data_IF_577448225282
#
_entry.id   IF_577448225282
#
_cell.length_a   1.000
_cell.length_b   1.000
_cell.length_c   1.000
_cell.angle_alpha   90.00
_cell.angle_beta   90.00
_cell.angle_gamma   90.00
#
_symmetry.space_group_name_H-M   'P 1'
#
loop_
_entity.id
_entity.type
_entity.pdbx_description
1 polymer ?
#
# COMPACT_ATOMS: atom_id res chain seq x y z
N UNK A 1 8.29 -5.16 13.40
CA UNK A 1 7.03 -4.70 13.22
C UNK A 1 6.71 -4.59 11.66
N UNK A 2 6.59 -5.67 11.00
CA UNK A 2 6.05 -5.55 9.00
C UNK A 2 5.39 -4.34 8.51
N UNK A 3 4.22 -3.92 9.50
CA UNK A 3 3.11 -3.34 9.22
C UNK A 3 3.29 -1.72 9.05
N UNK A 4 4.46 -1.29 9.49
CA UNK A 4 4.60 0.18 9.52
C UNK A 4 5.61 0.20 8.12
N UNK A 5 5.92 -0.14 7.53
CA UNK A 5 6.74 0.32 6.14
C UNK A 5 6.45 -0.25 4.93
N UNK A 6 6.67 0.39 3.68
CA UNK A 6 6.17 0.51 2.43
C UNK A 6 7.81 -0.48 1.66
N UNK A 7 7.05 -1.35 1.10
CA UNK A 7 8.08 -2.50 0.49
C UNK A 7 7.66 -1.78 -1.66
N UNK A 8 9.00 -2.47 -2.14
CA UNK A 8 8.86 -2.07 -3.12
C UNK A 8 9.32 -3.36 -4.19
N UNK A 9 9.01 -2.71 -5.75
CA UNK A 9 8.87 -4.43 -6.32
C UNK A 9 10.09 -3.34 -7.40
N UNK A 10 11.02 -4.52 -8.05
CA UNK A 10 12.02 -3.89 -8.48
C UNK A 10 12.58 -5.06 -9.93
N UNK A 11 12.70 -4.68 -10.67
CA UNK A 11 13.02 -5.05 -12.15
C UNK A 11 13.83 -4.63 -12.87
N UNK A 12 14.70 -5.90 -13.51
CA UNK A 12 15.71 -5.91 -13.79
C UNK A 12 15.97 -5.14 -15.26
N UNK A 13 14.67 -4.88 -16.16
CA UNK A 13 14.59 -4.15 -17.19
C UNK A 13 14.40 -2.51 -16.31
N UNK A 14 14.02 -2.14 -15.68
CA UNK A 14 13.56 -0.72 -15.05
C UNK A 14 14.89 -0.28 -13.88
N UNK A 15 15.45 -1.45 -13.39
CA UNK A 15 16.41 -0.83 -12.18
C UNK A 15 17.26 0.14 -12.71
N UNK A 16 17.83 0.87 -13.42
CA UNK A 16 18.25 2.01 -13.34
C UNK A 16 17.44 3.11 -13.56
N UNK A 17 16.53 3.17 -13.88
CA UNK A 17 15.31 4.60 -13.24
C UNK A 17 14.99 4.17 -12.18
N UNK A 18 14.81 3.12 -11.38
CA UNK A 18 14.86 3.23 -9.59
C UNK A 18 15.75 3.69 -9.01
N UNK A 19 16.77 3.30 -8.72
CA UNK A 19 18.15 3.31 -8.34
C UNK A 19 17.71 4.97 -7.60
N UNK A 20 17.21 6.18 -8.40
CA UNK A 20 17.22 7.58 -7.94
C UNK A 20 16.50 7.68 -6.84
N UNK A 21 15.12 6.72 -6.90
CA UNK A 21 14.58 7.01 -5.49
C UNK A 21 14.34 5.89 -4.14
N UNK A 22 15.65 4.78 -4.95
CA UNK A 22 15.65 3.60 -3.97
C UNK A 22 16.87 3.92 -3.00
N UNK A 23 17.72 4.59 -3.61
CA UNK A 23 18.45 5.33 -2.53
C UNK A 23 18.53 6.07 -1.62
N UNK A 24 17.17 7.18 -1.40
CA UNK A 24 16.53 7.35 -0.25
C UNK A 24 16.06 7.00 0.95
N UNK A 25 15.83 5.24 0.48
CA UNK A 25 14.83 4.55 1.41
C UNK A 25 15.02 3.51 2.06
N UNK A 26 16.33 3.14 1.63
CA UNK A 26 16.80 2.20 2.25
C UNK A 26 17.77 1.96 3.78
N UNK A 27 17.28 2.77 4.08
CA UNK A 27 17.59 3.28 5.85
C UNK A 27 17.32 2.45 6.70
N UNK A 28 15.99 2.19 6.59
CA UNK A 28 15.09 1.37 7.21
C UNK A 28 15.08 0.48 7.34
N UNK A 29 15.81 -0.57 6.00
CA UNK A 29 15.79 -2.01 5.71
C UNK A 29 14.40 -2.54 4.91
N UNK A 30 13.70 -1.52 4.31
CA UNK A 30 12.43 -1.94 3.44
C UNK A 30 12.82 -2.88 2.69
N UNK A 31 11.77 -3.83 3.04
CA UNK A 31 11.51 -5.17 1.80
C UNK A 31 11.38 -4.59 0.52
N UNK A 32 12.34 -5.36 -0.59
CA UNK A 32 11.86 -5.29 -2.28
C UNK A 32 11.55 -6.72 -2.54
N UNK A 33 10.68 -7.06 -3.52
CA UNK A 33 10.35 -7.88 -4.27
C UNK A 33 11.27 -7.76 -5.75
N UNK A 34 11.76 -9.22 -5.98
CA UNK A 34 12.29 -9.06 -7.39
C UNK A 34 11.45 -10.96 -7.43
N UNK A 35 11.43 -10.87 -8.84
CA UNK A 35 11.24 -12.16 -9.78
C UNK A 35 12.58 -12.61 -10.54
N UNK A 36 12.39 -13.75 -10.21
CA UNK A 36 13.65 -14.78 -11.14
C UNK A 36 13.28 -15.09 -12.11
N UNK A 37 11.90 -14.84 -12.64
CA UNK A 37 11.33 -16.04 -13.50
C UNK A 37 10.57 -15.42 -14.79
N UNK A 38 10.90 -13.76 -14.76
CA UNK A 38 10.23 -12.64 -15.83
C UNK A 38 11.03 -13.32 -17.27
N UNK A 39 10.58 -13.97 -18.62
CA UNK A 39 10.94 -14.87 -19.48
C UNK A 39 12.00 -13.30 -20.27
N UNK A 40 10.37 -12.41 -20.39
CA UNK A 40 10.99 -10.97 -21.00
C UNK A 40 12.32 -10.32 -20.36
N UNK A 41 12.98 -11.11 -19.33
CA UNK A 41 14.42 -10.23 -18.92
C UNK A 41 15.16 -10.66 -19.14
N UNK A 42 15.46 -12.12 -19.32
CA UNK A 42 16.62 -12.87 -20.03
C UNK A 42 17.34 -12.89 -21.36
N UNK A 43 18.40 -12.38 -20.80
CA UNK A 43 19.45 -12.43 -21.82
C UNK A 43 20.92 -12.94 -21.24
N UNK A 44 21.81 -12.93 -22.34
CA UNK A 44 22.92 -13.31 -22.15
C UNK A 44 23.87 -13.36 -20.70
N UNK A 45 23.54 -12.28 -20.16
CA UNK A 45 24.19 -11.31 -18.87
C UNK A 45 23.69 -11.63 -17.87
N UNK A 46 22.12 -11.86 -17.69
CA UNK A 46 20.65 -12.09 -17.20
C UNK A 46 21.57 -12.40 -15.82
N UNK A 47 22.00 -13.72 -15.51
CA UNK A 47 22.55 -13.98 -14.04
C UNK A 47 23.52 -12.99 -13.30
N UNK A 48 24.12 -12.60 -14.37
CA UNK A 48 25.22 -11.24 -14.16
C UNK A 48 24.75 -10.03 -13.71
N UNK A 49 23.54 -9.61 -14.46
CA UNK A 49 22.63 -8.36 -14.11
C UNK A 49 21.89 -8.70 -12.80
N UNK A 50 21.63 -9.78 -13.21
CA UNK A 50 20.44 -9.99 -11.41
C UNK A 50 21.04 -9.39 -9.88
N UNK A 51 22.63 -10.55 -10.42
CA UNK A 51 23.27 -11.07 -8.80
C UNK A 51 24.11 -9.12 -8.95
N UNK A 52 24.23 -8.55 -9.65
CA UNK A 52 24.91 -6.61 -9.95
C UNK A 52 23.62 -6.02 -8.74
N UNK A 53 22.37 -6.18 -9.26
CA UNK A 53 21.03 -5.67 -8.71
C UNK A 53 20.71 -5.98 -7.37
N UNK A 54 20.90 -7.49 -7.08
CA UNK A 54 20.79 -7.43 -5.26
C UNK A 54 21.95 -7.29 -4.69
N UNK A 55 23.15 -7.18 -5.11
CA UNK A 55 24.20 -6.60 -4.35
C UNK A 55 23.99 -5.27 -3.97
N UNK A 56 23.50 -4.76 -5.08
CA UNK A 56 23.35 -2.87 -5.04
C UNK A 56 22.44 -2.99 -3.90
N UNK A 57 20.96 -3.67 -3.84
CA UNK A 57 19.91 -3.69 -3.13
C UNK A 57 20.24 -4.25 -1.81
N UNK A 58 21.07 -5.00 -1.55
CA UNK A 58 21.71 -5.18 -0.43
C UNK A 58 22.62 -4.37 0.42
N UNK A 59 23.65 -3.71 -0.37
CA UNK A 59 24.47 -2.27 0.12
C UNK A 59 23.46 -1.50 0.69
N UNK A 60 22.41 -1.25 -0.12
CA UNK A 60 21.79 -0.11 0.56
C UNK A 60 21.00 0.00 1.50
N UNK A 61 20.65 -1.78 2.21
CA UNK A 61 20.17 -1.66 3.14
C UNK A 61 18.75 -2.51 2.70
N UNK A 62 18.31 -2.86 1.79
CA UNK A 62 17.18 -3.73 1.45
C UNK A 62 17.49 -5.06 1.65
N UNK A 63 16.05 -5.88 2.17
CA UNK A 63 15.99 -6.99 2.74
C UNK A 63 15.18 -7.82 1.29
N UNK A 64 15.80 -8.54 0.50
CA UNK A 64 15.04 -9.33 -0.95
C UNK A 64 14.38 -10.41 -0.66
N UNK A 65 12.95 -10.15 -1.21
CA UNK A 65 12.01 -11.40 -1.10
C UNK A 65 12.16 -11.73 -2.63
N UNK A 66 12.61 -12.88 -3.36
CA UNK A 66 12.51 -13.14 -4.52
C UNK A 66 11.69 -14.16 -5.10
N UNK A 67 11.26 -13.98 -5.81
CA UNK A 67 10.05 -15.26 -6.40
C UNK A 67 11.24 -15.83 -7.35
N UNK A 68 10.81 -17.25 -7.07
CA UNK A 68 11.71 -18.29 -7.67
C UNK A 68 10.72 -19.24 -8.31
N UNK A 69 11.13 -19.98 -9.20
CA UNK A 69 10.66 -21.59 -9.71
C UNK A 69 11.75 -22.33 -10.35
N UNK A 70 11.19 -23.77 -10.49
CA UNK A 70 12.28 -24.65 -11.06
C UNK A 70 12.99 -24.02 -12.13
N UNK A 71 12.45 -23.05 -12.80
CA UNK A 71 13.30 -23.04 -13.61
C UNK A 71 14.68 -22.12 -13.26
N UNK A 72 14.27 -21.39 -12.39
CA UNK A 72 15.51 -20.78 -11.72
C UNK A 72 16.93 -21.53 -11.47
N UNK A 73 16.31 -23.10 -10.86
CA UNK A 73 18.08 -23.42 -10.74
C UNK A 73 18.90 -24.13 -12.04
N UNK A 74 17.85 -24.42 -12.89
CA UNK A 74 18.16 -24.20 -14.72
C UNK A 74 19.59 -22.75 -14.76
N UNK A 75 18.95 -21.23 -14.84
CA UNK A 75 19.69 -19.99 -15.30
C UNK A 75 20.78 -19.93 -13.89
N UNK A 76 20.34 -20.23 -12.89
CA UNK A 76 21.47 -19.92 -12.19
C UNK A 76 22.96 -20.83 -11.74
N UNK A 77 22.21 -22.44 -12.64
CA UNK A 77 23.54 -23.54 -12.76
C UNK A 77 23.61 -23.82 -11.35
N UNK A 78 22.25 -24.27 -10.09
CA UNK A 78 22.22 -24.02 -9.35
C UNK A 78 21.53 -25.77 -8.79
N UNK A 79 21.43 -26.76 -7.76
CA UNK A 79 20.91 -27.52 -7.69
C UNK A 79 19.88 -27.70 -6.86
N UNK A 80 19.49 -26.17 -5.67
CA UNK A 80 18.56 -26.22 -5.16
C UNK A 80 18.39 -24.45 -5.05
N UNK A 81 17.26 -24.09 -4.22
CA UNK A 81 16.38 -22.62 -4.36
C UNK A 81 17.37 -22.21 -3.23
N UNK A 82 17.97 -22.79 -1.91
CA UNK A 82 18.68 -22.27 -1.28
C UNK A 82 20.06 -21.81 -1.79
N UNK A 83 20.61 -22.39 -2.58
CA UNK A 83 21.84 -21.96 -3.26
C UNK A 83 21.72 -20.43 -4.05
N UNK A 84 20.72 -20.55 -4.59
CA UNK A 84 20.05 -19.13 -4.92
C UNK A 84 19.84 -18.39 -4.19
N UNK A 85 19.11 -18.56 -3.22
CA UNK A 85 18.82 -17.40 -1.54
C UNK A 85 20.43 -17.23 -1.34
N UNK A 86 21.42 -18.06 -1.02
CA UNK A 86 22.94 -17.42 -0.65
C UNK A 86 23.73 -16.93 -1.39
N UNK A 87 23.43 -17.41 -2.81
CA UNK A 87 24.17 -16.60 -3.66
C UNK A 87 23.60 -14.87 -3.76
N UNK A 88 22.39 -14.85 -4.04
CA UNK A 88 22.13 -13.39 -4.22
C UNK A 88 21.83 -12.64 -2.68
N UNK A 89 22.18 -13.13 -1.54
CA UNK A 89 21.75 -12.67 -0.41
C UNK A 89 20.50 -12.23 -0.20
N UNK A 90 19.50 -13.78 0.07
CA UNK A 90 17.98 -12.97 0.43
C UNK A 90 17.40 -13.43 1.21
N UNK A 91 16.50 -12.19 2.27
CA UNK A 91 15.92 -12.82 3.41
C UNK A 91 14.54 -13.95 3.06
N UNK A 92 14.27 -13.61 2.07
CA UNK A 92 12.52 -14.70 2.08
C UNK A 92 13.01 -14.84 0.43
N UNK A 93 11.79 -15.91 0.57
CA UNK A 93 11.97 -17.13 -1.32
C UNK A 93 10.62 -17.23 -1.54
N UNK A 94 9.63 -16.66 -2.29
CA UNK A 94 8.13 -16.61 -2.57
C UNK A 94 8.28 -18.04 -3.92
N UNK A 95 8.03 -19.12 -3.23
CA UNK A 95 7.78 -19.97 -3.96
C UNK A 95 6.70 -20.77 -4.82
N UNK A 96 6.95 -20.35 -6.27
CA UNK A 96 5.75 -20.17 -7.10
C UNK A 96 5.54 -21.02 -7.86
N UNK A 97 6.10 -22.05 -8.56
CA UNK A 97 5.24 -24.10 -8.87
C UNK A 97 6.89 -24.43 -8.99
N UNK A 98 6.12 -25.94 -8.73
CA UNK A 98 7.45 -27.14 -9.20
C UNK A 98 7.89 -27.53 -7.89
N UNK A 99 7.08 -26.95 -6.77
CA UNK A 99 8.08 -27.36 -5.15
C UNK A 99 6.76 -28.22 -4.81
N UNK A 100 7.23 -29.68 -4.00
CA UNK A 100 6.41 -30.37 -3.31
C UNK A 100 6.33 -30.03 -2.09
N UNK A 101 5.42 -30.54 -1.15
CA UNK A 101 5.06 -30.00 0.52
C UNK A 101 6.21 -30.38 1.58
N UNK A 102 7.57 -31.40 0.85
CA UNK A 102 8.25 -31.92 1.86
C UNK A 102 9.66 -30.90 1.39
N UNK A 103 9.43 -30.21 0.24
CA UNK A 103 10.57 -29.31 -0.35
C UNK A 103 10.29 -28.06 0.71
N UNK A 104 9.22 -27.89 0.91
CA UNK A 104 8.61 -26.25 0.94
C UNK A 104 9.14 -26.24 2.42
N UNK A 105 8.71 -27.40 3.62
CA UNK A 105 8.71 -28.01 4.69
C UNK A 105 10.51 -27.58 5.10
N UNK A 106 11.05 -28.41 4.26
CA UNK A 106 12.94 -28.25 4.77
C UNK A 106 13.02 -27.01 4.45
N UNK A 107 12.73 -25.96 3.50
CA UNK A 107 13.15 -24.76 3.35
C UNK A 107 12.44 -23.68 4.62
N UNK A 108 11.29 -24.06 4.87
CA UNK A 108 10.70 -23.25 5.40
C UNK A 108 11.30 -23.19 7.41
N UNK A 109 12.01 -24.15 7.42
CA UNK A 109 13.07 -24.54 8.42
C UNK A 109 13.89 -23.59 8.60
N UNK A 110 14.56 -23.43 7.57
CA UNK A 110 15.76 -22.47 7.00
C UNK A 110 15.60 -21.17 6.96
N UNK A 111 14.88 -20.63 6.46
CA UNK A 111 14.41 -19.41 6.19
C UNK A 111 13.07 -19.36 5.89
N UNK A 112 12.49 -18.02 6.12
CA UNK A 112 11.14 -17.34 5.58
C UNK A 112 10.70 -18.28 4.21
N UNK A 113 9.57 -18.57 4.27
CA UNK A 113 8.86 -18.31 2.59
C UNK A 113 8.01 -17.96 2.73
N UNK A 114 7.64 -17.43 1.38
CA UNK A 114 6.39 -16.87 0.62
C UNK A 114 5.45 -17.41 0.29
N UNK A 115 4.45 -18.12 0.03
CA UNK A 115 3.04 -18.88 -0.89
C UNK A 115 2.41 -17.89 -1.45
N UNK A 116 1.26 -17.91 -2.30
CA UNK A 116 0.57 -17.55 -3.18
C UNK A 116 -0.51 -17.55 -2.60
N UNK A 117 -1.10 -16.33 -1.76
CA UNK A 117 -2.46 -16.35 -1.64
C UNK A 117 -3.69 -16.64 -2.09
N UNK A 118 -3.46 -16.86 -3.22
CA UNK A 118 -4.58 -17.09 -4.02
C UNK A 118 -5.33 -18.76 -4.85
N UNK A 119 -3.53 -19.59 -4.22
CA UNK A 119 -3.76 -20.87 -4.54
C UNK A 119 -3.22 -22.03 -3.15
N UNK A 120 -2.72 -20.78 -2.04
CA UNK A 120 -2.85 -21.90 -0.78
C UNK A 120 -4.01 -22.20 -0.38
N UNK A 121 -3.83 -23.61 0.21
CA UNK A 121 -4.82 -24.60 1.78
C UNK A 121 -4.26 -23.99 2.99
N UNK A 122 -5.35 -23.19 3.89
CA UNK A 122 -4.60 -23.15 5.04
C UNK A 122 -4.54 -24.61 5.89
N UNK A 123 -5.53 -25.48 5.77
CA UNK A 123 -5.19 -26.96 5.77
C UNK A 123 -4.12 -27.55 5.51
N UNK A 124 -3.27 -27.57 4.57
CA UNK A 124 -2.13 -27.53 3.93
C UNK A 124 -1.28 -27.26 4.14
N UNK A 125 -0.83 -26.55 5.02
CA UNK A 125 0.27 -25.27 5.72
C UNK A 125 0.59 -25.24 6.99
N UNK A 126 -0.49 -26.29 8.08
CA UNK A 126 -0.45 -25.98 9.13
C UNK A 126 1.21 -26.06 9.96
N UNK A 127 2.06 -27.44 9.48
CA UNK A 127 3.02 -27.99 9.74
C UNK A 127 3.99 -26.65 9.27
N UNK A 128 3.88 -26.03 8.19
CA UNK A 128 4.97 -25.04 7.65
C UNK A 128 5.01 -24.16 8.48
N UNK A 129 3.65 -23.44 9.32
CA UNK A 129 3.69 -22.41 10.27
C UNK A 129 4.11 -22.81 11.69
N UNK A 130 3.65 -23.89 11.96
CA UNK A 130 3.93 -24.32 13.51
C UNK A 130 5.90 -24.91 13.41
N UNK A 131 6.47 -25.39 12.32
CA UNK A 131 7.58 -25.45 12.15
C UNK A 131 8.72 -25.01 11.58
N UNK A 132 7.98 -23.87 10.46
CA UNK A 132 9.11 -22.88 9.60
C UNK A 132 9.07 -21.71 10.22
N UNK A 133 10.44 -21.01 9.60
CA UNK A 133 10.82 -19.87 10.64
C UNK A 133 9.41 -18.59 10.27
N UNK A 134 9.34 -18.37 9.64
CA UNK A 134 8.31 -17.53 9.13
C UNK A 134 7.57 -17.79 7.81
N UNK A 135 6.30 -17.76 7.84
CA UNK A 135 5.36 -18.15 6.76
C UNK A 135 4.38 -17.05 6.45
N UNK A 136 5.04 -16.37 4.83
CA UNK A 136 3.93 -15.38 4.86
C UNK A 136 3.36 -15.91 3.65
N UNK A 137 1.92 -15.15 3.24
CA UNK A 137 1.25 -15.57 1.58
C UNK A 137 1.17 -13.68 0.95
N UNK A 138 1.57 -13.77 -0.05
CA UNK A 138 1.12 -12.78 -1.38
C UNK A 138 0.16 -13.08 -1.83
N UNK A 139 -0.45 -12.03 -1.79
CA UNK A 139 -1.30 -12.25 -2.88
C UNK A 139 -1.00 -11.47 -4.28
N UNK A 140 -1.29 -12.22 -5.66
CA UNK A 140 -1.04 -11.57 -6.30
C UNK A 140 -0.96 -10.35 -6.36
N UNK A 141 -0.30 -9.41 -7.81
CA UNK A 141 -0.87 -7.91 -8.14
C UNK A 141 -1.35 -8.80 -10.18
N UNK A 142 -2.61 -7.56 -10.56
CA UNK A 142 -3.32 -8.12 -11.36
C UNK A 142 -3.19 -6.54 -12.80
N UNK A 143 -2.43 -7.16 -13.55
CA UNK A 143 -1.70 -6.10 -14.63
C UNK A 143 -3.08 -5.81 -15.52
N UNK A 144 -3.87 -6.23 -15.64
CA UNK A 144 -4.95 -6.30 -16.71
C UNK A 144 -6.30 -5.58 -16.24
N UNK A 145 -6.73 -4.17 -16.13
CA UNK A 145 -8.38 -3.23 -15.99
C UNK A 145 -9.10 -4.94 -15.56
N UNK A 146 -9.87 -4.87 -14.76
CA UNK A 146 -10.98 -5.46 -14.37
C UNK A 146 -10.75 -6.75 -13.81
N UNK A 147 -9.46 -7.00 -13.63
CA UNK A 147 -8.95 -8.17 -13.03
C UNK A 147 -8.48 -8.52 -11.75
N UNK A 148 -8.30 -7.22 -11.03
CA UNK A 148 -8.24 -7.41 -9.08
C UNK A 148 -8.91 -7.87 -8.53
N UNK A 149 -8.96 -8.21 -7.62
CA UNK A 149 -9.78 -8.76 -6.81
C UNK A 149 -10.90 -7.72 -5.91
N UNK A 150 -11.84 -8.24 -5.84
CA UNK A 150 -13.03 -7.59 -4.89
C UNK A 150 -12.44 -7.87 -3.55
N UNK A 151 -13.35 -6.59 -2.72
CA UNK A 151 -12.99 -6.22 -1.52
C UNK A 151 -13.63 -7.52 -0.62
N UNK A 152 -14.49 -8.30 -0.83
CA UNK A 152 -15.28 -9.43 -0.22
C UNK A 152 -14.56 -10.62 -0.25
N UNK A 153 -13.91 -11.21 -1.25
CA UNK A 153 -13.15 -11.85 -1.52
C UNK A 153 -11.31 -11.78 -0.52
N UNK A 154 -10.81 -10.77 -1.05
CA UNK A 154 -10.02 -10.21 -0.96
C UNK A 154 -10.10 -10.24 0.71
N UNK A 155 -11.13 -10.08 1.77
CA UNK A 155 -10.79 -9.82 3.02
C UNK A 155 -11.26 -11.17 3.69
N UNK A 156 -12.08 -11.87 3.32
CA UNK A 156 -12.07 -13.55 3.42
C UNK A 156 -10.82 -14.22 3.56
N UNK A 157 -10.36 -14.23 2.41
CA UNK A 157 -9.16 -15.36 2.03
C UNK A 157 -7.90 -14.72 3.11
N UNK A 158 -7.44 -13.19 3.21
CA UNK A 158 -6.26 -12.80 4.05
C UNK A 158 -7.00 -13.16 5.52
N UNK A 159 -8.15 -12.77 5.82
CA UNK A 159 -8.71 -13.05 7.40
C UNK A 159 -8.31 -14.33 7.56
N UNK A 160 -8.66 -15.74 7.06
CA UNK A 160 -8.28 -16.98 7.17
C UNK A 160 -6.59 -17.56 6.98
N UNK A 161 -6.04 -16.92 6.19
CA UNK A 161 -4.33 -16.63 6.20
C UNK A 161 -3.73 -16.32 7.67
N UNK A 162 -4.41 -14.86 8.16
CA UNK A 162 -3.91 -14.55 9.24
C UNK A 162 -4.38 -15.49 10.65
N UNK A 163 -5.40 -15.99 10.54
CA UNK A 163 -6.58 -16.39 12.05
C UNK A 163 -5.14 -17.73 11.46
N UNK A 164 -4.16 -18.72 10.51
CA UNK A 164 -3.63 -19.55 10.78
C UNK A 164 -2.11 -18.93 10.83
N UNK A 165 -1.91 -17.89 11.26
CA UNK A 165 -0.61 -17.49 11.64
C UNK A 165 -0.03 -17.27 10.37
N UNK A 166 -0.37 -16.67 9.28
CA UNK A 166 0.48 -16.25 8.22
C UNK A 166 0.12 -14.81 8.05
N UNK A 167 1.33 -14.42 8.04
CA UNK A 167 1.42 -12.55 7.34
C UNK A 167 1.28 -12.62 6.05
N UNK A 168 0.55 -11.84 5.71
CA UNK A 168 -0.44 -11.36 4.23
C UNK A 168 0.40 -10.23 3.69
N UNK A 169 0.95 -10.55 2.88
CA UNK A 169 1.47 -9.22 1.54
C UNK A 169 0.41 -8.91 0.50
N UNK A 170 0.02 -7.92 0.40
CA UNK A 170 -0.25 -7.07 -1.25
C UNK A 170 0.12 -6.11 -1.44
N UNK A 171 -0.59 -5.71 -2.77
CA UNK A 171 0.54 -4.47 -3.78
C UNK A 171 -0.76 -3.27 -4.12
N UNK A 172 0.05 -2.40 -4.27
CA UNK A 172 -0.56 -1.10 -4.73
C UNK A 172 -0.09 -0.68 -6.13
N UNK A 173 -0.71 0.21 -6.46
CA UNK A 173 -0.07 0.64 -7.49
C UNK A 173 0.70 1.66 -8.06
N UNK A 174 2.24 2.20 -8.25
CA UNK A 174 2.42 3.14 -8.38
C UNK A 174 1.60 4.82 -9.31
N UNK A 175 2.08 5.46 -9.35
CA UNK A 175 1.58 7.10 -9.79
C UNK A 175 2.83 7.50 -10.65
N UNK A 176 3.55 6.90 -10.67
CA UNK A 176 4.47 7.66 -11.92
C UNK A 176 5.17 6.78 -13.63
N UNK A 177 5.33 5.56 -12.94
CA UNK A 177 6.07 4.91 -14.08
C UNK A 177 5.58 3.42 -14.14
N UNK A 178 4.53 2.90 -14.11
CA UNK A 178 3.65 1.68 -14.57
C UNK A 178 4.12 0.86 -15.55
N UNK A 179 4.05 -0.24 -15.04
CA UNK A 179 4.78 -1.14 -15.78
C UNK A 179 4.48 -1.74 -16.72
N UNK A 180 5.13 -2.05 -18.24
CA UNK A 180 4.41 -2.78 -19.11
C UNK A 180 3.92 -3.95 -19.20
N UNK A 181 3.04 -4.72 -19.97
CA UNK A 181 2.91 -4.00 -21.36
C UNK A 181 1.86 -2.94 -21.69
N UNK A 182 1.07 -3.06 -20.55
CA UNK A 182 -0.35 -2.70 -20.17
C UNK A 182 -0.14 -0.98 -19.58
N UNK A 183 0.43 -0.93 -19.04
CA UNK A 183 0.51 0.40 -18.10
C UNK A 183 -0.41 0.61 -17.19
N UNK A 184 -1.27 -0.23 -17.06
CA UNK A 184 -2.62 0.19 -16.03
C UNK A 184 -2.63 0.14 -14.42
N UNK A 185 -1.14 0.07 -14.08
CA UNK A 185 -0.77 0.11 -12.81
C UNK A 185 -1.21 -1.86 -11.95
N UNK A 186 -0.38 -1.90 -10.85
CA UNK A 186 -0.09 -3.64 -10.48
C UNK A 186 -0.82 -3.40 -9.05
N UNK A 187 -1.93 -3.14 -8.88
CA UNK A 187 -2.28 -3.20 -7.43
C UNK A 187 -3.22 -4.77 -7.53
N UNK A 188 -3.11 -5.47 -6.12
CA UNK A 188 -4.16 -6.46 -5.34
C UNK A 188 -5.64 -5.91 -5.86
N UNK A 189 -5.98 -4.90 -5.03
CA UNK A 189 -7.46 -4.87 -5.31
C UNK A 189 -7.92 -3.76 -6.44
N UNK A 190 -8.83 -4.18 -7.39
CA UNK A 190 -9.31 -3.62 -8.16
C UNK A 190 -9.62 -2.03 -8.09
N UNK A 191 -9.89 -1.92 -7.28
CA UNK A 191 -10.58 -0.21 -6.86
C UNK A 191 -9.34 0.61 -6.29
N UNK A 192 -8.36 -0.11 -5.86
CA UNK A 192 -6.89 0.77 -6.01
C UNK A 192 -6.38 1.16 -7.18
N UNK A 193 -6.96 0.36 -8.31
CA UNK A 193 -6.26 0.81 -9.53
C UNK A 193 -6.28 2.48 -9.98
N UNK A 194 -7.43 2.90 -9.52
CA UNK A 194 -6.95 4.67 -9.80
C UNK A 194 -7.22 5.33 -8.83
N UNK A 195 -6.60 5.18 -7.69
CA UNK A 195 -6.81 5.98 -6.55
C UNK A 195 -4.74 6.27 -6.29
N UNK A 196 -4.88 7.12 -5.34
CA UNK A 196 -3.14 7.49 -4.54
C UNK A 196 -2.78 6.44 -4.36
N UNK A 197 -1.14 6.01 -4.89
CA UNK A 197 -0.74 5.34 -3.68
C UNK A 197 -1.11 5.42 -2.03
N UNK A 198 -0.74 6.37 -1.48
CA UNK A 198 -1.20 6.52 -0.02
C UNK A 198 -2.52 6.27 0.01
N UNK A 199 -3.63 6.38 -0.51
CA UNK A 199 -5.14 6.09 -0.03
C UNK A 199 -5.27 4.52 -0.46
N UNK A 200 -4.40 3.63 -1.08
CA UNK A 200 -4.44 2.16 -0.78
C UNK A 200 -3.70 1.77 -0.21
N UNK A 201 -2.67 2.37 0.34
CA UNK A 201 -1.50 2.00 1.32
C UNK A 201 -2.50 1.91 2.89
N UNK A 202 -2.97 3.33 2.80
CA UNK A 202 -3.92 3.31 3.94
C UNK A 202 -5.33 1.97 4.15
N UNK A 203 -5.85 1.76 3.33
CA UNK A 203 -7.19 0.85 2.92
C UNK A 203 -6.45 -0.56 3.91
N UNK A 204 -5.35 -0.60 2.72
CA UNK A 204 -4.81 -2.20 3.24
C UNK A 204 -4.20 -2.22 4.55
N UNK A 205 -3.81 -0.93 5.04
CA UNK A 205 -3.16 -1.54 6.38
C UNK A 205 -4.24 -0.78 7.74
N UNK A 206 -5.10 0.15 7.85
CA UNK A 206 -5.99 0.41 8.84
C UNK A 206 -7.52 -0.56 8.29
N UNK A 207 -7.66 -0.80 7.39
CA UNK A 207 -8.79 -1.08 6.96
C UNK A 207 -8.76 -2.79 6.82
N UNK A 208 -8.03 -3.33 6.54
CA UNK A 208 -7.81 -4.68 5.86
C UNK A 208 -7.05 -5.49 7.11
N UNK A 209 -6.00 -4.66 7.74
CA UNK A 209 -4.72 -4.95 8.30
C UNK A 209 -3.75 -6.18 8.10
N UNK A 210 -3.83 -5.81 6.47
CA UNK A 210 -2.49 -6.33 5.54
C UNK A 210 -0.99 -6.27 6.41
N UNK A 211 -0.62 -7.29 6.79
CA UNK A 211 0.97 -7.09 7.11
C UNK A 211 1.89 -6.72 6.89
N UNK A 212 2.09 -6.77 5.25
CA UNK A 212 3.29 -5.91 4.43
C UNK A 212 2.38 -5.22 3.15
N UNK A 213 2.68 -4.14 2.43
CA UNK A 213 2.05 -3.40 1.37
C UNK A 213 3.43 -3.07 0.62
N UNK A 214 3.65 -3.92 -0.58
CA UNK A 214 4.60 -3.49 -1.75
C UNK A 214 3.94 -2.59 -2.77
N UNK A 215 4.84 -1.80 -3.31
CA UNK A 215 3.89 -0.56 -4.56
C UNK A 215 4.68 -2.24 -6.25
N UNK A 216 3.60 -2.75 -6.56
CA UNK A 216 3.88 -3.20 -7.48
C UNK A 216 4.42 -2.73 -8.72
N UNK A 217 4.34 -1.82 -8.87
CA UNK A 217 5.10 -1.15 -10.30
C UNK A 217 6.41 -0.49 -9.68
N UNK A 218 7.24 -0.09 -11.20
CA UNK A 218 8.65 0.35 -10.59
C UNK A 218 8.57 1.87 -10.59
N UNK A 219 7.76 2.04 -10.52
CA UNK A 219 7.85 4.00 -10.09
C UNK A 219 6.48 4.51 -9.14
N UNK A 220 7.13 4.92 -8.34
CA UNK A 220 6.29 5.77 -6.93
C UNK A 220 6.99 6.94 -6.89
N UNK A 221 5.96 8.17 -6.65
CA UNK A 221 6.61 9.62 -6.50
C UNK A 221 7.10 9.50 -5.23
N UNK A 222 8.44 10.70 -5.06
CA UNK A 222 9.22 10.93 -4.08
C UNK A 222 7.74 11.41 -2.65
N UNK A 223 6.61 12.25 -3.27
CA UNK A 223 5.33 13.19 -2.75
C UNK A 223 5.00 11.94 -1.99
N UNK A 224 4.20 10.70 -2.76
CA UNK A 224 3.47 9.73 -2.08
C UNK A 224 4.32 8.32 -1.19
N UNK A 225 5.87 8.80 -1.41
CA UNK A 225 6.64 7.62 -0.31
C UNK A 225 6.59 8.93 0.62
N UNK A 226 7.08 10.02 0.58
CA UNK A 226 7.24 10.51 2.22
C UNK A 226 5.76 10.76 2.51
N UNK A 227 4.38 10.91 1.77
CA UNK A 227 3.39 10.82 2.71
C UNK A 227 3.15 9.47 3.33
N UNK A 228 3.35 8.29 2.88
CA UNK A 228 3.37 7.08 3.78
C UNK A 228 4.06 6.67 4.86
N UNK A 229 5.52 7.59 4.63
CA UNK A 229 6.62 7.25 5.43
C UNK A 229 6.26 8.19 6.68
N UNK A 230 5.69 9.37 6.17
CA UNK A 230 5.09 10.59 7.69
C UNK A 230 4.00 9.35 8.53
N UNK A 231 2.87 9.33 7.69
CA UNK A 231 2.17 8.43 8.40
C UNK A 231 2.31 6.85 9.47
N UNK A 232 3.59 6.30 8.99
CA UNK A 232 4.32 5.38 9.56
C UNK A 232 5.21 5.75 10.63
N UNK A 233 5.49 6.97 10.72
CA UNK A 233 6.35 7.75 11.64
C UNK A 233 5.75 8.29 12.41
N UNK A 234 4.30 8.83 12.56
CA UNK A 234 3.44 10.04 13.33
C UNK A 234 2.07 9.37 13.49
N UNK A 235 1.54 8.51 12.53
CA UNK A 235 0.29 8.04 12.65
C UNK A 235 -0.74 9.04 12.62
N UNK A 236 -0.19 10.38 12.15
CA UNK A 236 -0.83 11.18 11.42
C UNK A 236 -1.56 11.04 10.01
N UNK A 237 -3.08 11.05 9.93
CA UNK A 237 -3.53 11.21 8.72
C UNK A 237 -3.18 12.06 7.78
N UNK A 238 -2.98 11.95 6.45
CA UNK A 238 -2.37 13.39 5.74
C UNK A 238 -4.09 13.34 5.13
N UNK A 239 -5.18 14.21 4.47
CA UNK A 239 -5.98 14.25 3.78
C UNK A 239 -5.61 15.47 2.64
N UNK A 240 -5.06 14.83 1.67
CA UNK A 240 -5.09 15.87 0.25
C UNK A 240 -6.49 16.87 0.06
N UNK A 241 -6.84 18.06 0.23
CA UNK A 241 -8.01 18.64 -0.18
C UNK A 241 -7.88 20.27 -0.83
N UNK A 242 -8.52 20.80 -1.61
CA UNK A 242 -8.53 22.13 -1.87
C UNK A 242 -9.20 22.84 -1.25
N UNK A 243 -8.96 23.92 -0.31
CA UNK A 243 -9.97 25.01 0.28
C UNK A 243 -10.28 25.93 -0.60
N UNK A 244 -10.88 26.57 -0.63
CA UNK A 244 -11.63 27.79 -1.36
C UNK A 244 -11.93 29.15 -0.55
N UNK A 245 -12.07 28.54 0.80
CA UNK A 245 -11.88 29.68 1.96
C UNK A 245 -11.64 28.49 3.26
N UNK A 246 -10.93 29.56 4.29
CA UNK A 246 -10.43 28.64 5.40
C UNK A 246 -8.74 28.31 5.11
N UNK A 247 -8.69 29.03 4.27
CA UNK A 247 -6.75 28.35 3.70
C UNK A 247 -5.95 27.94 5.10
N UNK A 248 -6.16 28.88 6.48
CA UNK A 248 -5.78 28.90 7.52
C UNK A 248 -5.82 27.13 8.05
N UNK A 249 -6.75 26.11 7.48
CA UNK A 249 -6.48 25.01 7.83
C UNK A 249 -5.67 24.25 7.40
N UNK A 250 -5.14 24.84 6.20
CA UNK A 250 -3.92 23.94 5.48
C UNK A 250 -2.92 23.57 6.43
N UNK A 251 -2.05 22.66 6.21
CA UNK A 251 -0.98 21.86 7.36
C UNK A 251 -1.24 22.01 8.66
N UNK A 252 -2.51 21.80 9.45
CA UNK A 252 -3.11 21.50 10.52
C UNK A 252 -3.40 20.34 10.91
N UNK A 253 -2.85 19.71 12.10
CA UNK A 253 -3.15 18.90 12.56
C UNK A 253 -4.46 18.94 13.30
N UNK A 254 -5.82 18.19 12.98
CA UNK A 254 -6.55 18.63 13.84
C UNK A 254 -7.05 16.46 13.83
N UNK A 255 -8.05 17.09 14.56
CA UNK A 255 -8.95 15.51 15.82
C UNK A 255 -10.29 15.47 15.24
N UNK A 256 -10.22 13.98 14.45
CA UNK A 256 -11.56 13.64 14.13
C UNK A 256 -12.46 13.67 15.68
N UNK A 257 -13.63 14.17 15.79
CA UNK A 257 -14.71 14.42 17.22
C UNK A 257 -14.60 12.41 17.37
N UNK A 258 -14.64 11.92 18.72
CA UNK A 258 -14.52 10.66 19.01
C UNK A 258 -16.65 10.40 18.59
N UNK A 259 -17.02 10.81 18.80
CA UNK A 259 -18.74 11.25 18.74
C UNK A 259 -19.67 11.98 17.17
N UNK A 260 -18.30 11.70 16.33
CA UNK A 260 -18.76 11.75 14.83
C UNK A 260 -19.56 10.45 14.42
N UNK A 261 -20.30 10.86 13.61
CA UNK A 261 -21.41 9.60 13.03
C UNK A 261 -20.63 8.82 11.90
N UNK A 262 -21.14 8.03 11.40
CA UNK A 262 -20.43 7.55 9.98
C UNK A 262 -20.45 7.69 8.95
N UNK A 263 -21.20 9.11 8.73
CA UNK A 263 -21.27 9.98 7.65
C UNK A 263 -20.65 11.37 7.26
N UNK A 264 -20.22 11.90 8.52
CA UNK A 264 -19.35 12.96 8.44
C UNK A 264 -18.08 12.75 9.37
N UNK A 265 -16.86 13.38 9.25
CA UNK A 265 -15.82 13.80 10.32
C UNK A 265 -16.12 14.97 10.84
N UNK A 266 -16.23 15.18 11.89
CA UNK A 266 -16.29 16.17 12.75
C UNK A 266 -14.70 16.71 13.11
N UNK A 267 -14.73 18.19 12.84
CA UNK A 267 -13.30 18.76 13.31
C UNK A 267 -13.19 18.81 14.59
N UNK A 268 -12.72 18.75 15.59
CA UNK A 268 -12.97 18.98 17.09
C UNK A 268 -12.40 20.26 17.33
N UNK A 269 -11.43 21.15 17.09
CA UNK A 269 -10.97 21.88 16.79
C UNK A 269 -11.19 22.91 15.89
N UNK A 270 -12.53 23.06 15.34
CA UNK A 270 -12.80 23.52 14.02
C UNK A 270 -13.11 24.86 14.35
N UNK A 271 -14.16 25.39 15.72
CA UNK A 271 -14.69 26.32 16.84
C UNK A 271 -13.38 27.47 17.14
N UNK A 272 -12.40 26.33 17.27
CA UNK A 272 -11.56 27.22 18.12
C UNK A 272 -10.77 28.08 17.80
N UNK A 273 -10.57 27.07 16.26
CA UNK A 273 -9.79 28.21 15.38
C UNK A 273 -10.62 29.61 14.39
N UNK A 274 -11.61 29.68 14.64
CA UNK A 274 -12.81 30.44 14.55
C UNK A 274 -12.10 31.99 14.85
N UNK A 275 -11.86 32.96 13.89
CA UNK A 275 -11.64 34.46 14.68
C UNK A 275 -12.70 34.70 15.39
N UNK A 276 -12.50 35.31 16.45
CA UNK A 276 -13.43 36.24 17.42
C UNK A 276 -13.85 37.40 16.78
N UNK A 277 -15.38 37.36 16.48
CA UNK A 277 -16.23 38.59 15.36
C UNK A 277 -16.17 38.14 13.97
N UNK A 278 -15.75 36.99 13.69
CA UNK A 278 -15.53 36.72 12.58
C UNK A 278 -17.10 36.43 11.99
N UNK A 279 -17.27 36.68 10.83
CA UNK A 279 -18.87 36.84 10.20
C UNK A 279 -19.26 35.37 8.70
N UNK A 280 -19.17 34.28 9.22
CA UNK A 280 -19.80 33.48 8.14
C UNK A 280 -20.95 33.41 7.27
N UNK A 281 -20.85 34.06 6.21
CA UNK A 281 -21.84 34.26 5.45
C UNK A 281 -22.27 33.47 4.65
N UNK A 282 -23.37 33.60 4.08
CA UNK A 282 -24.11 31.65 3.34
C UNK A 282 -23.47 32.42 2.12
N UNK A 283 -22.98 30.48 2.01
CA UNK A 283 -22.10 30.89 0.21
C UNK A 283 -22.32 29.57 0.16
N UNK A 284 -21.80 28.97 -1.16
CA UNK A 284 -22.06 27.42 -2.10
C UNK A 284 -22.88 26.59 -1.18
N UNK A 285 -24.02 26.47 -0.43
CA UNK A 285 -24.72 26.03 -0.05
C UNK A 285 -25.87 25.10 -0.78
N UNK A 286 -25.48 24.13 -1.20
CA UNK A 286 -25.34 22.90 -2.36
C UNK A 286 -25.69 21.91 -1.61
N UNK A 287 -25.75 21.03 -2.69
CA UNK A 287 -25.39 19.46 -2.38
C UNK A 287 -24.47 19.18 -1.68
N UNK A 288 -24.01 18.21 -0.20
CA UNK A 288 -22.84 18.36 -0.02
C UNK A 288 -22.61 16.44 -0.89
N UNK A 289 -21.82 16.39 -1.24
CA UNK A 289 -21.00 14.93 -2.12
C UNK A 289 -19.65 14.34 -1.43
N UNK A 290 -19.73 13.31 -1.02
CA UNK A 290 -18.08 12.94 -0.72
C UNK A 290 -17.12 13.38 -0.76
N UNK A 291 -16.14 13.91 0.04
CA UNK A 291 -15.17 14.36 0.19
C UNK A 291 -15.92 16.17 0.29
N UNK A 292 -16.80 16.44 0.18
CA UNK A 292 -16.61 17.93 0.45
C UNK A 292 -16.45 18.26 2.01
N UNK A 293 -15.57 19.37 1.86
CA UNK A 293 -15.64 20.18 3.37
C UNK A 293 -16.20 21.35 3.83
N UNK A 294 -16.83 21.18 4.67
CA UNK A 294 -17.94 22.17 4.84
C UNK A 294 -17.93 22.82 6.35
N UNK A 295 -18.61 24.06 6.15
CA UNK A 295 -17.93 25.34 7.53
C UNK A 295 -19.50 25.88 8.12
N UNK A 296 -20.16 25.43 8.75
CA UNK A 296 -21.42 26.23 8.77
C UNK A 296 -21.42 27.56 9.25
N UNK A 297 -22.20 28.25 8.65
CA UNK A 297 -22.13 29.42 8.90
C UNK A 297 -23.48 30.02 9.54
N UNK A 298 -23.52 31.73 9.78
CA UNK A 298 -23.86 32.27 10.65
C UNK A 298 -24.90 31.88 10.87
N UNK A 299 -26.17 31.37 10.02
CA UNK A 299 -27.41 31.07 10.33
C UNK A 299 -27.81 29.66 11.33
N UNK A 300 -26.63 28.85 11.41
CA UNK A 300 -26.32 28.11 12.23
C UNK A 300 -25.94 28.44 13.81
N UNK A 301 -26.07 29.76 13.95
CA UNK A 301 -25.91 30.43 15.52
C UNK A 301 -24.85 29.93 15.96
N UNK A 302 -24.79 29.47 17.17
CA UNK A 302 -23.71 29.19 18.03
C UNK A 302 -22.72 28.07 17.90
N UNK A 303 -23.36 26.89 16.44
CA UNK A 303 -22.55 25.98 15.94
C UNK A 303 -21.51 26.54 14.37
N UNK A 304 -21.64 27.86 14.46
CA UNK A 304 -21.23 28.74 13.33
C UNK A 304 -20.12 28.40 13.42
N UNK A 305 -19.08 27.99 12.15
CA UNK A 305 -17.53 28.05 12.05
C UNK A 305 -16.95 26.29 12.50
N UNK A 306 -18.50 25.40 12.85
CA UNK A 306 -18.32 23.96 12.90
C UNK A 306 -17.28 23.88 11.34
N UNK A 307 -16.49 22.71 11.56
CA UNK A 307 -15.73 22.30 9.78
C UNK A 307 -16.44 21.02 10.21
N UNK A 308 -16.84 20.06 8.83
CA UNK A 308 -17.03 18.82 8.39
C UNK A 308 -16.30 18.30 7.13
N UNK A 309 -16.40 16.93 7.11
CA UNK A 309 -15.46 16.32 6.19
C UNK A 309 -16.56 15.33 5.75
N UNK A 310 -17.12 15.00 4.55
CA UNK A 310 -18.85 14.37 4.01
C UNK A 310 -18.14 13.01 3.90
N UNK A 311 -18.93 12.06 4.25
CA UNK A 311 -18.10 10.75 4.14
C UNK A 311 -19.43 9.91 3.71
N UNK A 312 -20.53 10.17 3.44
CA UNK A 312 -21.85 10.20 2.99
C UNK A 312 -22.57 10.88 2.46
N UNK A 313 -23.00 11.32 1.00
CA UNK A 313 -24.04 12.43 0.41
C UNK A 313 -24.89 13.11 1.59
N UNK A 314 -25.12 13.86 1.74
CA UNK A 314 -26.20 14.94 2.23
C UNK A 314 -26.66 15.66 1.72
N UNK A 315 -27.79 16.36 1.42
CA UNK A 315 -28.93 17.49 1.05
C UNK A 315 -27.96 18.31 1.31
N UNK A 316 -28.66 19.90 0.73
CA UNK A 316 -28.14 20.98 0.78
C UNK A 316 -28.93 21.89 1.70
N UNK A 317 -28.25 22.90 2.49
CA UNK A 317 -28.86 22.88 4.03
C UNK A 317 -27.92 25.13 3.94
N UNK A 318 -29.02 25.21 3.56
CA UNK A 318 -28.67 26.79 3.64
C UNK A 318 -27.75 27.71 4.95
N UNK A 319 -27.81 26.68 5.82
CA UNK A 319 -26.86 27.33 7.34
C UNK A 319 -25.80 26.45 6.83
N UNK A 320 -25.37 25.61 6.02
CA UNK A 320 -23.94 24.62 5.49
C UNK A 320 -23.18 25.68 4.21
N UNK A 321 -21.93 25.90 4.47
CA UNK A 321 -21.18 26.21 3.53
C UNK A 321 -20.58 24.90 2.72
N UNK A 322 -20.02 25.39 1.79
CA UNK A 322 -19.01 23.95 1.18
C UNK A 322 -17.75 25.10 0.90
N UNK A 323 -16.67 24.43 1.40
CA UNK A 323 -15.45 25.38 1.42
C UNK A 323 -14.54 24.76 0.84
N UNK A 324 -14.34 23.32 0.68
CA UNK A 324 -13.30 22.87 -0.27
C UNK A 324 -13.95 21.74 -0.41
N UNK A 325 -13.04 20.94 -1.18
CA UNK A 325 -13.37 19.51 -1.06
C UNK A 325 -11.71 18.08 -1.04
N UNK A 326 -12.29 17.16 -0.73
CA UNK A 326 -11.08 16.14 -0.40
C UNK A 326 -10.53 15.77 -1.65
N UNK A 327 -9.00 15.51 -2.09
CA UNK A 327 -8.65 15.29 -3.73
C UNK A 327 -9.75 13.85 -3.81
N UNK A 328 -9.91 13.70 -5.16
CA UNK A 328 -10.91 12.57 -5.99
C UNK A 328 -9.76 11.30 -5.72
N UNK A 329 -8.82 11.09 -5.84
CA UNK A 329 -8.13 9.94 -5.95
C UNK A 329 -7.99 9.62 -4.13
N UNK A 330 -8.04 10.59 -3.13
CA UNK A 330 -8.14 10.10 -1.53
C UNK A 330 -8.80 9.95 -1.29
N UNK A 331 -10.35 9.85 -1.48
CA UNK A 331 -11.56 9.87 -1.12
C UNK A 331 -11.76 8.77 -0.21
N UNK A 332 -11.08 7.66 -0.74
CA UNK A 332 -11.13 6.29 0.28
C UNK A 332 -10.65 6.55 1.66
N UNK A 333 -9.61 7.16 1.78
CA UNK A 333 -9.23 7.38 3.55
C UNK A 333 -10.23 7.91 4.32
N UNK A 334 -11.36 8.49 3.53
CA UNK A 334 -12.66 8.94 4.57
C UNK A 334 -13.53 7.97 5.25
#
# INVERSE_FOLDING_TARGET
NMANSLGYSVFLSTFEKQKAYLQGVGKNHPLVFVSLHIAEEFSDTYTKDMHAMCAWLNEEGFRIVADVSTKSLELFQVSSVREIAKLLDVYALRLDYGFNHAEMLALAKEMPIVLNASTIRVDEVEDLVREGKEILAMHNYYPRSETGLDEEYFLRITKSLQDAGIHVIAFIPGDVLKRGPIFEGLPTLEHHRHISPYAAFMELTLKYHVDQVFVGDPGISTYEIERIQSYCDTGVIDIPATLKHAEHFYDKEVTCRIDSPSWIIRVEEARLLKKVDEHIVPNNTITREVGAITMDNDAYLRYAGEVQIVRSPLPADNRVNIIGHVSPKDLSIL
#
